data_IF_716578721703
#
_entry.id   IF_716578721703
#
_cell.length_a   1.000
_cell.length_b   1.000
_cell.length_c   1.000
_cell.angle_alpha   90.00
_cell.angle_beta   90.00
_cell.angle_gamma   90.00
#
_symmetry.space_group_name_H-M   'P 1'
#
loop_
_entity.id
_entity.type
_entity.pdbx_description
1 polymer ?
#
# COMPACT_ATOMS: atom_id res chain seq x y z
N UNK A 1 -8.65 4.30 3.60
CA UNK A 1 -7.95 3.84 4.71
C UNK A 1 -6.72 4.92 4.60
N UNK A 2 -5.85 4.72 5.65
CA UNK A 2 -4.36 5.73 5.71
C UNK A 2 -3.41 4.91 4.71
N UNK A 3 -3.01 6.13 4.04
CA UNK A 3 -1.21 5.75 3.45
C UNK A 3 -0.69 5.26 4.25
N UNK A 4 0.12 3.88 4.24
CA UNK A 4 1.20 4.01 5.04
C UNK A 4 2.32 4.23 4.84
N UNK A 5 2.88 4.84 4.31
CA UNK A 5 4.09 6.07 4.42
C UNK A 5 3.82 7.50 4.47
N UNK A 6 3.02 8.26 4.02
CA UNK A 6 2.66 9.96 4.65
C UNK A 6 1.60 9.63 5.51
N UNK A 7 0.75 8.54 5.50
CA UNK A 7 -0.32 8.58 6.53
C UNK A 7 -1.59 9.76 6.28
N UNK A 8 -1.36 9.96 5.43
CA UNK A 8 -2.52 10.86 4.61
C UNK A 8 -3.86 10.02 4.30
N UNK A 9 -5.18 10.57 4.50
CA UNK A 9 -6.48 9.44 4.24
C UNK A 9 -6.75 10.14 2.40
N UNK A 10 -5.87 10.77 1.67
CA UNK A 10 -6.45 10.63 0.72
C UNK A 10 -5.83 9.97 -0.34
N UNK A 11 -6.97 8.98 -0.51
CA UNK A 11 -6.52 7.55 -2.02
C UNK A 11 -7.48 7.34 -2.88
N UNK A 12 -6.85 6.88 -3.90
CA UNK A 12 -7.72 6.19 -4.56
C UNK A 12 -7.52 4.24 -4.45
N UNK A 13 -8.67 3.58 -4.34
CA UNK A 13 -9.21 2.35 -4.32
C UNK A 13 -9.46 1.99 -5.88
N UNK A 14 -9.41 1.00 -6.22
CA UNK A 14 -9.48 0.34 -7.48
C UNK A 14 -9.79 -1.37 -6.87
N UNK A 15 -11.08 -2.06 -7.31
CA UNK A 15 -11.50 -3.17 -6.87
C UNK A 15 -11.33 -4.36 -8.14
N UNK A 16 -10.37 -5.04 -7.80
CA UNK A 16 -9.66 -6.40 -9.13
C UNK A 16 -10.78 -7.35 -8.42
N UNK A 17 -11.68 -7.89 -9.10
CA UNK A 17 -12.54 -8.90 -8.87
C UNK A 17 -11.99 -9.44 -10.11
N UNK A 18 -11.63 -11.07 -10.26
CA UNK A 18 -11.93 -12.18 -11.22
C UNK A 18 -11.61 -13.27 -10.80
N UNK A 19 -13.26 -14.14 -10.98
CA UNK A 19 -13.19 -15.74 -10.54
C UNK A 19 -13.23 -15.73 -9.28
N UNK A 20 -11.96 -16.19 -8.54
CA UNK A 20 -12.19 -16.41 -7.37
C UNK A 20 -10.65 -15.54 -6.68
N UNK A 21 -10.40 -14.48 -7.76
CA UNK A 21 -9.02 -13.47 -7.06
C UNK A 21 -10.19 -12.15 -6.56
N UNK A 22 -10.07 -11.59 -5.84
CA UNK A 22 -10.42 -10.24 -5.29
C UNK A 22 -8.99 -9.98 -4.11
N UNK A 23 -8.77 -8.58 -5.19
CA UNK A 23 -7.49 -7.66 -4.47
C UNK A 23 -8.32 -6.32 -4.91
N UNK A 24 -8.11 -5.57 -3.87
CA UNK A 24 -8.18 -4.03 -3.76
C UNK A 24 -6.60 -3.86 -3.68
N UNK A 25 -6.45 -2.46 -5.02
CA UNK A 25 -5.28 -2.10 -5.24
C UNK A 25 -5.48 -0.13 -4.56
N UNK A 26 -4.87 0.52 -4.00
CA UNK A 26 -4.89 1.40 -3.79
C UNK A 26 -4.01 2.25 -3.68
N UNK A 27 -4.01 3.67 -3.99
CA UNK A 27 -2.71 5.00 -4.78
C UNK A 27 -3.25 5.80 -3.55
N UNK A 28 -2.28 6.28 -3.23
CA UNK A 28 -2.09 7.59 -2.47
C UNK A 28 -2.12 8.96 -3.37
N UNK A 29 -2.86 9.60 -3.37
CA UNK A 29 -2.77 10.89 -4.05
C UNK A 29 -1.41 11.75 -3.57
N UNK A 30 -1.06 11.43 -2.43
CA UNK A 30 -0.08 12.98 -2.19
C UNK A 30 1.15 12.89 -2.20
N UNK A 31 1.37 11.22 -1.90
CA UNK A 31 2.73 10.22 -2.37
C UNK A 31 3.25 9.97 -3.38
N UNK A 32 2.18 9.31 -3.91
CA UNK A 32 2.14 8.12 -5.21
C UNK A 32 2.48 7.18 -4.44
N UNK A 33 2.42 6.45 -3.19
CA UNK A 33 2.58 5.32 -2.78
C UNK A 33 1.38 4.62 -3.56
N UNK A 34 1.61 3.09 -3.93
CA UNK A 34 0.59 2.38 -4.47
C UNK A 34 0.51 0.53 -3.61
N UNK A 35 -0.24 0.26 -2.93
CA UNK A 35 -0.09 -1.28 -2.03
C UNK A 35 -1.33 -1.92 -2.42
N UNK A 36 -1.70 -3.29 -2.07
CA UNK A 36 -2.47 -3.92 -2.70
C UNK A 36 -2.96 -4.52 -0.97
N UNK A 37 -4.20 -4.47 -1.03
CA UNK A 37 -4.83 -5.38 -0.06
C UNK A 37 -5.63 -6.80 -0.80
N UNK A 38 -4.75 -8.11 -0.23
CA UNK A 38 -5.48 -9.17 -0.08
C UNK A 38 -6.24 -9.84 1.27
N UNK A 39 -7.14 -10.65 1.31
CA UNK A 39 -7.26 -11.12 2.60
C UNK A 39 -7.16 -10.16 4.15
N UNK A 40 -7.04 -9.22 3.71
CA UNK A 40 -6.35 -8.50 4.78
C UNK A 40 -5.18 -8.14 5.37
N UNK A 41 -4.38 -8.57 4.44
CA UNK A 41 -2.97 -8.49 4.44
C UNK A 41 -2.16 -7.48 3.24
N UNK A 42 -1.78 -6.26 3.61
CA UNK A 42 -1.79 -5.12 2.68
C UNK A 42 0.14 -5.39 2.46
N UNK A 43 0.39 -4.75 1.15
CA UNK A 43 1.68 -5.66 0.49
C UNK A 43 1.84 -4.23 -0.36
N UNK A 44 3.20 -3.31 -0.05
CA UNK A 44 3.52 -2.11 -1.03
C UNK A 44 3.61 -2.60 -2.35
N UNK A 45 3.09 -2.10 -3.20
CA UNK A 45 3.41 -2.44 -5.12
C UNK A 45 4.64 -1.74 -5.56
N UNK A 46 4.33 -0.78 -5.28
CA UNK A 46 5.53 1.02 -5.68
C UNK A 46 5.33 1.76 -4.34
N UNK A 47 6.50 2.11 -3.40
CA UNK A 47 6.53 3.30 -2.94
C UNK A 47 8.23 4.21 -3.24
N UNK A 48 6.99 5.03 -3.82
CA UNK A 48 7.99 6.28 -4.77
C UNK A 48 9.31 6.61 -3.98
N UNK A 49 9.25 6.70 -2.60
CA UNK A 49 9.98 7.11 -1.35
C UNK A 49 11.34 6.14 -0.88
N UNK A 50 10.95 4.66 -2.17
CA UNK A 50 11.80 3.80 -1.76
C UNK A 50 13.65 4.26 -1.93
N UNK A 51 14.17 4.88 -2.91
CA UNK A 51 15.23 5.15 -2.75
C UNK A 51 15.78 6.60 -2.64
N UNK A 52 14.82 7.19 -1.50
CA UNK A 52 14.66 8.52 -1.36
C UNK A 52 15.35 9.20 -0.14
N UNK A 53 16.04 10.33 0.16
CA UNK A 53 16.37 10.68 1.57
C UNK A 53 15.34 10.56 2.80
N UNK A 54 13.94 10.03 2.05
CA UNK A 54 12.55 10.04 2.83
C UNK A 54 12.21 8.49 3.12
N UNK A 55 12.80 7.79 2.86
CA UNK A 55 13.17 6.05 3.04
C UNK A 55 12.98 6.00 4.12
N UNK A 56 13.30 6.38 5.23
CA UNK A 56 13.37 6.06 7.01
C UNK A 56 11.61 6.40 7.08
N UNK A 57 10.84 6.88 6.22
CA UNK A 57 9.60 7.71 6.74
C UNK A 57 8.55 6.70 5.55
N UNK A 58 9.30 5.31 4.82
CA UNK A 58 8.28 4.19 4.59
C UNK A 58 8.22 3.32 5.80
N UNK A 59 6.80 3.19 6.06
CA UNK A 59 6.56 2.03 6.86
C UNK A 59 7.52 0.76 7.30
N UNK A 60 8.81 0.65 7.39
CA UNK A 60 9.62 -0.04 7.68
C UNK A 60 8.63 -1.71 8.22
N UNK A 61 8.71 -2.75 7.50
CA UNK A 61 8.57 -4.04 7.72
C UNK A 61 6.65 -4.43 7.46
N UNK A 62 6.18 -4.41 6.19
CA UNK A 62 4.75 -4.97 5.91
C UNK A 62 5.05 -6.48 5.99
N UNK A 63 6.41 -7.07 6.35
CA UNK A 63 6.45 -8.83 5.75
C UNK A 63 6.69 -9.38 7.80
N UNK A 64 4.88 -9.30 8.40
CA UNK A 64 4.50 -10.32 9.41
C UNK A 64 3.27 -11.11 8.87
N UNK A 65 3.58 -12.00 8.28
CA UNK A 65 2.43 -12.91 7.95
C UNK A 65 3.13 -13.52 9.04
N UNK A 66 1.98 -14.17 10.06
CA UNK A 66 1.72 -14.86 11.15
C UNK A 66 2.24 -16.19 10.77
N UNK A 67 3.13 -16.55 12.37
CA UNK A 67 3.70 -17.95 12.34
C UNK A 67 2.42 -18.75 12.87
#
# INVERSE_FOLDING_TARGET
MQCPVCKNDENLGMDLRSGSFNEDIVECQSCGTMWSVNHGVMAIVKDPNADSFLEALSADNFCFAAA
#
